data_IF_153400822565
#
_entry.id   IF_153400822565
#
_cell.length_a   1.000
_cell.length_b   1.000
_cell.length_c   1.000
_cell.angle_alpha   90.00
_cell.angle_beta   90.00
_cell.angle_gamma   90.00
#
_symmetry.space_group_name_H-M   'P 1'
#
loop_
_entity.id
_entity.type
_entity.pdbx_description
1 polymer ?
#
# COMPACT_ATOMS: atom_id res chain seq x y z
N UNK A 1 -1.86 8.96 6.68
CA UNK A 1 -1.24 8.05 5.50
C UNK A 1 -2.27 7.27 5.25
N UNK A 2 -2.47 6.71 4.15
CA UNK A 2 -2.99 5.14 3.86
C UNK A 2 -3.26 4.94 2.33
N UNK A 3 -3.56 4.31 1.36
CA UNK A 3 -4.05 3.86 0.40
C UNK A 3 -5.38 3.16 0.32
N UNK A 4 -6.01 3.11 -0.82
CA UNK A 4 -6.60 2.14 -1.04
C UNK A 4 -6.70 1.96 -3.18
N UNK A 5 -7.61 0.85 -2.78
CA UNK A 5 -8.24 0.28 -3.99
C UNK A 5 -9.36 -0.38 -4.18
N UNK A 6 -10.52 -0.81 -5.43
CA UNK A 6 -9.87 0.42 -6.85
C UNK A 6 -10.35 1.58 -6.38
N UNK A 7 -9.66 2.22 -7.14
CA UNK A 7 -10.84 3.49 -7.11
C UNK A 7 -11.52 4.09 -8.41
N UNK A 8 -12.75 4.37 -7.98
CA UNK A 8 -13.77 5.01 -9.01
C UNK A 8 -13.47 5.94 -9.84
N UNK A 9 -11.94 6.54 -9.41
CA UNK A 9 -11.58 7.95 -10.26
C UNK A 9 -11.29 7.66 -11.60
N UNK A 10 -10.51 6.60 -11.35
CA UNK A 10 -9.52 6.37 -12.51
C UNK A 10 -10.54 5.39 -13.54
N UNK A 11 -10.80 6.39 -14.62
CA UNK A 11 -12.04 5.68 -15.81
C UNK A 11 -11.11 4.71 -16.44
N UNK A 12 -11.53 3.91 -17.72
CA UNK A 12 -11.01 3.18 -18.21
C UNK A 12 -10.22 4.09 -19.64
N UNK A 13 -10.35 5.36 -19.33
CA UNK A 13 -9.84 6.11 -20.59
C UNK A 13 -8.61 7.02 -19.64
N UNK A 14 -8.96 7.26 -18.07
CA UNK A 14 -7.62 7.74 -18.13
C UNK A 14 -6.12 6.35 -17.72
N UNK A 15 -7.16 5.82 -17.59
CA UNK A 15 -5.95 3.88 -17.54
C UNK A 15 -5.63 4.10 -19.24
N UNK A 16 -6.26 3.96 -20.15
CA UNK A 16 -5.47 4.06 -21.05
C UNK A 16 -4.41 5.32 -21.62
N UNK A 17 -4.84 6.37 -21.12
CA UNK A 17 -3.86 7.17 -20.66
C UNK A 17 -2.60 7.34 -20.24
N UNK A 18 -2.79 6.79 -18.75
CA UNK A 18 -1.73 6.22 -17.98
C UNK A 18 -0.84 5.09 -18.53
N UNK A 19 -1.13 4.16 -19.57
CA UNK A 19 -0.24 3.28 -20.07
C UNK A 19 0.17 4.22 -21.11
N UNK A 20 -0.29 4.89 -22.21
CA UNK A 20 0.19 5.38 -23.30
C UNK A 20 1.31 6.14 -23.26
N UNK A 21 0.75 7.14 -22.34
CA UNK A 21 1.83 8.40 -22.31
C UNK A 21 2.83 8.34 -21.10
N UNK A 22 2.51 7.40 -20.59
CA UNK A 22 3.36 7.12 -19.19
C UNK A 22 4.19 5.92 -19.26
N UNK A 23 3.69 4.89 -18.86
CA UNK A 23 4.09 3.28 -18.98
C UNK A 23 5.31 3.43 -19.89
N UNK A 24 4.08 3.10 -21.07
CA UNK A 24 4.92 2.33 -22.64
C UNK A 24 5.85 3.84 -23.00
N UNK A 25 6.08 5.12 -22.49
CA UNK A 25 6.93 5.86 -23.12
C UNK A 25 8.14 5.75 -21.85
N UNK A 26 7.96 5.26 -21.01
CA UNK A 26 8.98 4.87 -20.09
C UNK A 26 9.97 3.86 -20.40
N UNK A 27 9.44 2.71 -20.51
CA UNK A 27 9.64 1.49 -21.29
C UNK A 27 10.62 1.29 -22.85
N UNK A 28 9.75 2.78 -23.44
CA UNK A 28 10.56 2.74 -24.97
C UNK A 28 11.96 3.80 -24.30
N UNK A 29 11.76 4.69 -23.44
CA UNK A 29 13.29 4.97 -23.42
C UNK A 29 14.17 4.12 -22.49
N UNK A 30 13.98 3.39 -21.86
CA UNK A 30 14.79 2.36 -21.20
C UNK A 30 15.34 1.49 -22.31
N UNK A 31 14.37 1.14 -22.93
CA UNK A 31 14.86 0.39 -24.75
C UNK A 31 15.61 1.50 -25.62
N UNK A 32 15.54 2.73 -25.50
CA UNK A 32 16.58 3.86 -26.04
C UNK A 32 17.98 3.84 -25.76
N UNK A 33 18.07 3.68 -24.48
CA UNK A 33 18.90 4.33 -23.89
C UNK A 33 20.09 2.89 -22.90
N UNK A 34 19.13 2.09 -23.67
CA UNK A 34 19.85 -0.05 -23.37
C UNK A 34 20.00 -0.12 -22.02
N UNK A 35 18.97 0.66 -21.70
CA UNK A 35 18.30 0.22 -20.03
C UNK A 35 17.95 -1.21 -19.70
N UNK A 36 18.66 -1.76 -19.00
CA UNK A 36 18.13 -3.40 -18.72
C UNK A 36 17.50 -3.43 -17.12
N UNK A 37 16.01 -3.20 -16.78
CA UNK A 37 15.44 -3.26 -15.91
C UNK A 37 14.49 -4.65 -15.46
N UNK A 38 14.85 -5.19 -14.33
CA UNK A 38 13.94 -6.64 -14.09
C UNK A 38 13.30 -6.00 -12.12
N UNK A 39 12.32 -5.92 -12.13
CA UNK A 39 11.82 -5.56 -10.84
C UNK A 39 10.77 -5.18 -10.79
N UNK A 40 10.29 -4.42 -9.41
CA UNK A 40 8.82 -3.54 -9.61
C UNK A 40 9.47 -2.21 -9.93
N UNK A 41 8.50 -1.73 -10.98
CA UNK A 41 8.47 -0.01 -10.43
C UNK A 41 6.89 0.38 -10.77
N UNK A 42 7.60 1.44 -9.57
CA UNK A 42 6.43 1.76 -9.28
C UNK A 42 6.39 3.21 -9.67
N UNK A 43 4.57 3.68 -10.11
CA UNK A 43 4.73 5.11 -10.67
C UNK A 43 4.06 5.90 -9.76
N UNK A 44 4.20 6.76 -9.18
CA UNK A 44 3.76 7.95 -8.37
C UNK A 44 2.90 8.88 -9.73
N UNK A 45 1.77 8.97 -9.70
CA UNK A 45 1.03 10.10 -10.16
C UNK A 45 -0.06 11.09 -9.81
N UNK A 46 0.23 12.01 -10.43
CA UNK A 46 -1.21 12.22 -10.01
C UNK A 46 -1.83 13.28 -11.17
N UNK A 47 -2.95 13.05 -10.63
CA UNK A 47 -4.19 13.44 -12.03
C UNK A 47 -4.89 14.98 -11.64
N UNK A 48 -4.29 15.89 -12.90
CA UNK A 48 -5.53 16.96 -12.69
C UNK A 48 -6.07 16.80 -14.01
N UNK A 49 -7.57 17.37 -14.21
CA UNK A 49 -8.03 17.24 -15.41
C UNK A 49 -7.87 16.21 -16.36
N UNK A 50 -8.29 15.42 -16.09
CA UNK A 50 -8.48 13.93 -16.02
C UNK A 50 -6.59 13.79 -17.13
N UNK A 51 -6.03 14.04 -16.80
CA UNK A 51 -4.50 14.17 -17.47
C UNK A 51 -3.62 13.31 -16.48
N UNK A 52 -3.08 12.46 -16.63
CA UNK A 52 -1.98 12.31 -15.76
C UNK A 52 -0.28 12.75 -15.84
N UNK A 53 0.22 13.30 -14.65
CA UNK A 53 1.54 13.25 -14.35
C UNK A 53 2.32 12.46 -13.32
N UNK A 54 3.38 12.53 -13.49
CA UNK A 54 4.46 11.65 -12.97
C UNK A 54 4.97 12.67 -12.19
N UNK A 55 4.98 12.07 -10.66
CA UNK A 55 5.56 12.92 -9.75
C UNK A 55 6.64 12.14 -9.44
N UNK A 56 6.77 10.85 -9.25
CA UNK A 56 8.23 10.60 -9.11
C UNK A 56 7.99 8.70 -9.45
N UNK A 57 8.99 7.68 -9.95
CA UNK A 57 9.59 6.97 -9.81
C UNK A 57 9.66 5.98 -8.37
N UNK A 58 9.67 4.95 -8.35
CA UNK A 58 10.19 3.81 -7.31
C UNK A 58 10.77 2.70 -7.79
N UNK A 59 11.83 2.45 -7.77
CA UNK A 59 12.31 1.27 -7.99
C UNK A 59 11.71 -0.32 -7.13
N UNK A 60 10.94 -0.06 -6.66
CA UNK A 60 10.39 -1.32 -5.34
C UNK A 60 8.90 -1.02 -5.37
N UNK A 61 8.33 -1.48 -4.85
CA UNK A 61 6.77 -1.14 -4.31
C UNK A 61 7.00 0.11 -3.26
N UNK A 62 5.65 1.17 -3.30
CA UNK A 62 5.13 1.93 -2.77
C UNK A 62 4.93 1.59 -0.92
N UNK A 63 5.33 2.78 -0.14
CA UNK A 63 4.80 2.24 1.38
C UNK A 63 4.08 3.24 1.68
N UNK A 64 2.74 3.12 1.58
CA UNK A 64 1.91 1.61 2.11
C UNK A 64 1.11 1.02 0.92
N UNK A 65 1.39 1.45 -0.49
CA UNK A 65 0.66 0.66 -1.62
C UNK A 65 1.15 -0.78 -1.72
N UNK A 66 2.59 -1.04 -1.14
CA UNK A 66 2.75 -2.74 -1.07
C UNK A 66 1.60 -3.42 0.06
N UNK A 67 1.38 -3.09 1.05
CA UNK A 67 0.38 -3.67 1.76
C UNK A 67 -0.90 -3.84 0.80
N UNK A 68 -1.73 -3.35 0.33
CA UNK A 68 -2.83 -2.46 -0.76
C UNK A 68 -2.52 -3.57 -1.62
N UNK A 69 -1.53 -3.84 -2.56
CA UNK A 69 -1.75 -4.53 -3.84
C UNK A 69 -1.21 -6.00 -3.37
N UNK A 70 -0.67 -6.33 -2.34
CA UNK A 70 -0.27 -7.88 -1.95
C UNK A 70 -1.67 -8.73 -1.46
N UNK A 71 -2.33 -7.70 -0.55
CA UNK A 71 -3.70 -8.06 -0.37
C UNK A 71 -4.88 -7.99 -1.62
N UNK A 72 -4.85 -7.44 -2.71
CA UNK A 72 -5.01 -7.61 -3.69
C UNK A 72 -4.84 -8.64 -5.04
N UNK A 73 -3.72 -9.23 -4.90
CA UNK A 73 -3.24 -10.12 -5.94
C UNK A 73 -4.18 -11.32 -4.98
N UNK A 74 -4.34 -12.18 -6.27
CA UNK A 74 -4.45 -13.45 -6.30
C UNK A 74 -3.34 -14.68 -6.49
N UNK A 75 -2.54 -14.62 -7.30
CA UNK A 75 -1.34 -15.35 -7.94
C UNK A 75 -0.50 -15.29 -6.85
N UNK A 76 0.40 -16.49 -6.51
CA UNK A 76 1.25 -16.33 -6.03
C UNK A 76 2.73 -15.23 -6.46
N UNK A 77 2.67 -14.64 -5.27
CA UNK A 77 3.88 -13.28 -5.44
C UNK A 77 5.32 -14.26 -5.53
N UNK A 78 5.38 -15.28 -5.06
CA UNK A 78 6.91 -15.88 -5.21
C UNK A 78 6.41 -16.32 -6.78
N UNK A 79 5.79 -16.93 -7.23
CA UNK A 79 5.53 -17.27 -8.60
C UNK A 79 5.86 -16.00 -9.90
N UNK A 80 5.40 -14.60 -9.08
CA UNK A 80 5.95 -13.59 -9.84
C UNK A 80 7.26 -12.94 -10.18
N UNK A 81 7.74 -13.29 -8.69
CA UNK A 81 9.35 -13.00 -8.71
C UNK A 81 10.31 -13.74 -9.33
N UNK A 82 9.79 -15.41 -9.52
CA UNK A 82 10.76 -16.11 -9.94
C UNK A 82 10.81 -15.59 -11.45
N UNK A 83 9.19 -15.82 -11.95
CA UNK A 83 9.22 -15.08 -13.35
C UNK A 83 9.37 -13.75 -13.94
N UNK A 84 9.97 -12.66 -13.10
CA UNK A 84 10.94 -11.70 -13.32
C UNK A 84 12.31 -12.36 -13.32
N UNK A 85 13.21 -12.92 -12.50
CA UNK A 85 13.97 -13.47 -12.56
C UNK A 85 14.71 -14.09 -14.01
N UNK A 86 13.61 -15.36 -14.49
CA UNK A 86 13.89 -15.99 -15.90
C UNK A 86 13.50 -15.48 -17.06
N UNK A 87 13.00 -13.89 -16.91
CA UNK A 87 12.44 -13.11 -18.22
C UNK A 87 11.97 -13.95 -18.40
N UNK A 88 10.52 -14.78 -18.08
CA UNK A 88 8.98 -15.74 -18.20
C UNK A 88 7.81 -15.17 -17.63
N UNK A 89 7.89 -13.46 -17.16
CA UNK A 89 6.77 -12.93 -16.65
C UNK A 89 5.52 -12.74 -17.81
N UNK A 90 5.62 -12.72 -19.15
CA UNK A 90 4.82 -12.97 -19.97
C UNK A 90 4.44 -14.30 -20.21
N UNK A 91 4.89 -15.34 -19.60
CA UNK A 91 4.11 -16.99 -19.52
C UNK A 91 3.05 -17.44 -18.57
N UNK A 92 3.05 -15.94 -17.28
CA UNK A 92 2.17 -16.38 -16.42
C UNK A 92 1.08 -15.37 -16.79
N UNK A 93 -0.20 -15.47 -15.91
CA UNK A 93 -1.21 -14.84 -15.98
C UNK A 93 -1.54 -14.51 -14.22
N UNK A 94 -1.21 -13.05 -14.29
CA UNK A 94 -1.17 -12.07 -12.87
C UNK A 94 -2.74 -11.75 -12.92
N UNK A 95 -3.31 -12.38 -11.65
CA UNK A 95 -4.78 -12.41 -11.34
C UNK A 95 -4.73 -11.25 -10.57
N UNK A 96 -6.45 -10.37 -10.05
CA UNK A 96 -6.65 -9.49 -8.79
C UNK A 96 -7.97 -10.22 -7.85
N UNK A 97 -7.99 -9.80 -6.99
CA UNK A 97 -9.17 -10.28 -6.57
C UNK A 97 -10.24 -9.16 -6.59
N UNK A 98 -11.35 -9.44 -6.56
CA UNK A 98 -12.73 -8.65 -6.41
C UNK A 98 -12.82 -7.56 -5.35
N UNK A 99 -12.29 -7.71 -4.37
CA UNK A 99 -12.52 -7.48 -3.18
C UNK A 99 -11.52 -6.13 -3.11
N UNK A 100 -12.19 -5.12 -2.51
CA UNK A 100 -12.09 -3.98 -2.10
C UNK A 100 -11.00 -3.97 -1.00
N UNK A 101 -9.83 -2.98 -0.98
CA UNK A 101 -8.48 -3.06 0.36
C UNK A 101 -8.88 -1.59 0.34
N UNK A 102 -8.41 -1.14 1.58
CA UNK A 102 -8.27 -0.08 2.34
C UNK A 102 -6.78 -0.10 3.50
N UNK A 103 -5.91 0.76 2.89
CA UNK A 103 -4.64 0.34 4.38
C UNK A 103 -4.59 1.81 4.83
N UNK A 104 -4.55 2.05 6.42
CA UNK A 104 -4.27 2.77 6.90
C UNK A 104 -2.85 3.27 7.61
N UNK A 105 -2.40 4.15 7.67
CA UNK A 105 -0.88 3.91 8.56
C UNK A 105 -1.56 4.64 10.00
N UNK A 106 -0.40 3.83 11.07
CA UNK A 106 -0.54 4.65 12.53
C UNK A 106 0.73 4.99 12.39
N UNK A 107 0.97 6.36 12.50
CA UNK A 107 2.15 6.86 12.93
C UNK A 107 2.17 7.91 14.14
N UNK A 108 3.49 7.52 14.51
CA UNK A 108 4.35 7.94 15.72
C UNK A 108 3.98 9.86 15.63
N UNK A 109 3.12 10.26 17.54
CA UNK A 109 2.78 11.60 17.09
C UNK A 109 3.86 12.38 16.85
N UNK A 110 3.77 13.16 16.13
CA UNK A 110 5.11 14.40 15.20
C UNK A 110 5.47 14.24 14.31
N UNK A 111 5.40 13.01 13.60
CA UNK A 111 5.66 12.71 12.36
C UNK A 111 5.15 13.64 11.37
N UNK A 112 5.42 13.53 10.31
CA UNK A 112 7.19 14.11 10.06
C UNK A 112 8.77 14.79 10.73
N UNK A 113 7.86 15.25 11.37
CA UNK A 113 8.97 15.70 12.50
C UNK A 113 9.45 14.69 13.46
N UNK A 114 10.36 16.07 14.85
CA UNK A 114 10.26 15.49 15.77
C UNK A 114 9.54 13.92 16.50
N UNK A 115 9.68 12.93 16.77
CA UNK A 115 8.48 11.82 17.57
C UNK A 115 9.50 11.40 18.65
N UNK A 116 8.96 10.63 19.36
CA UNK A 116 9.35 9.63 20.60
C UNK A 116 9.61 8.36 20.00
N UNK A 117 10.35 7.44 20.96
CA UNK A 117 10.59 6.29 19.98
C UNK A 117 10.17 5.36 21.64
N UNK A 118 10.36 4.54 21.42
CA UNK A 118 10.07 3.40 22.47
C UNK A 118 9.12 3.27 23.45
N UNK A 119 7.83 4.03 22.87
CA UNK A 119 6.73 4.06 23.43
C UNK A 119 5.55 2.48 23.39
N UNK A 120 5.29 1.85 24.36
CA UNK A 120 4.56 1.44 24.40
C UNK A 120 2.94 1.30 23.69
N UNK A 121 2.92 0.44 22.57
CA UNK A 121 1.69 0.17 21.58
C UNK A 121 0.72 -0.56 22.45
N UNK A 122 -0.46 -0.15 23.22
CA UNK A 122 -1.30 -0.62 24.16
C UNK A 122 -2.19 -1.58 23.30
N UNK A 123 -2.84 -2.41 23.21
CA UNK A 123 -3.80 -3.53 23.10
C UNK A 123 -3.09 -4.68 21.75
N UNK A 124 -2.13 -3.99 21.49
CA UNK A 124 -1.50 -4.62 20.08
C UNK A 124 -1.25 -6.29 19.68
N UNK A 125 -0.42 -7.06 21.26
CA UNK A 125 -0.68 -8.26 21.02
C UNK A 125 -2.22 -8.77 21.30
N UNK A 126 -3.30 -8.40 21.73
CA UNK A 126 -4.83 -9.32 22.02
C UNK A 126 -5.64 -8.93 20.46
N UNK A 127 -5.13 -7.94 19.30
CA UNK A 127 -5.51 -7.81 18.10
C UNK A 127 -5.14 -9.08 17.06
N UNK A 128 -5.52 -10.09 16.82
CA UNK A 128 -5.05 -10.92 15.96
C UNK A 128 -5.32 -10.49 14.18
N UNK A 129 -4.75 -11.04 13.70
CA UNK A 129 -4.94 -11.17 12.40
C UNK A 129 -6.16 -12.22 11.96
N UNK A 130 -6.98 -11.67 10.84
CA UNK A 130 -7.89 -12.24 10.02
C UNK A 130 -7.77 -12.26 8.76
N UNK A 131 -8.65 -12.81 7.92
CA UNK A 131 -8.84 -12.85 6.20
C UNK A 131 -8.78 -11.96 6.10
N UNK A 132 -9.35 -10.82 7.05
CA UNK A 132 -10.03 -9.45 6.40
C UNK A 132 -8.96 -8.36 6.89
N UNK A 133 -8.60 -8.99 7.95
CA UNK A 133 -7.42 -7.61 8.54
C UNK A 133 -6.31 -8.29 8.84
N UNK A 134 -5.39 -7.58 8.32
CA UNK A 134 -3.89 -7.64 8.84
C UNK A 134 -3.16 -6.55 9.17
N UNK A 135 -2.30 -6.38 10.30
CA UNK A 135 -1.46 -5.18 10.91
C UNK A 135 -0.32 -5.90 10.29
N UNK A 136 0.62 -5.26 9.78
CA UNK A 136 1.99 -4.88 9.08
C UNK A 136 2.84 -4.09 9.95
N UNK A 137 3.52 -4.70 10.40
CA UNK A 137 4.84 -4.22 10.86
C UNK A 137 5.72 -2.92 10.57
N UNK A 138 5.75 -2.07 10.49
CA UNK A 138 6.48 -1.50 10.19
C UNK A 138 8.13 -0.73 11.40
N UNK A 139 7.80 0.32 12.22
CA UNK A 139 8.74 1.09 12.72
C UNK A 139 8.17 0.25 14.25
N UNK A 140 8.21 -0.85 14.45
CA UNK A 140 7.76 -1.28 15.95
C UNK A 140 8.91 -2.36 16.29
N UNK A 141 8.98 -2.10 17.54
CA UNK A 141 10.37 -3.17 18.52
C UNK A 141 9.72 -3.92 19.54
N UNK A 142 10.04 -5.63 19.30
CA UNK A 142 9.44 -5.97 20.45
C UNK A 142 10.42 -6.53 21.75
N UNK A 143 9.42 -6.43 22.94
CA UNK A 143 10.63 -6.46 24.56
C UNK A 143 9.73 -6.85 25.13
N UNK A 144 10.21 -8.30 25.62
CA UNK A 144 9.38 -8.82 26.85
C UNK A 144 8.30 -8.70 26.54
N UNK A 145 8.04 -9.45 25.01
CA UNK A 145 6.26 -9.58 24.55
C UNK A 145 5.39 -8.48 24.34
N UNK A 146 5.88 -6.89 24.40
CA UNK A 146 5.39 -6.38 24.00
C UNK A 146 5.68 -5.44 23.15
N UNK A 147 5.13 -4.66 22.29
CA UNK A 147 5.41 -4.19 20.93
C UNK A 147 5.81 -2.65 21.55
N UNK A 148 6.75 -1.99 21.58
CA UNK A 148 6.92 -0.58 21.49
C UNK A 148 7.22 0.27 19.59
N UNK A 149 6.99 1.05 19.55
CA UNK A 149 7.50 2.37 18.86
C UNK A 149 8.89 2.37 18.69
N UNK A 150 9.12 2.55 17.33
CA UNK A 150 11.04 2.52 16.93
C UNK A 150 11.14 3.34 15.74
N UNK A 151 9.84 4.43 15.04
CA UNK A 151 10.24 4.49 13.90
C UNK A 151 8.31 5.66 13.65
N UNK A 152 9.21 6.66 12.96
CA UNK A 152 7.79 7.75 12.60
C UNK A 152 6.49 7.02 12.26
N UNK A 153 6.48 6.15 10.87
CA UNK A 153 5.29 4.98 10.87
C UNK A 153 5.38 4.01 11.35
N UNK A 154 4.39 3.27 12.17
CA UNK A 154 4.64 2.28 13.24
C UNK A 154 4.16 0.60 13.02
N UNK A 155 2.98 1.07 12.40
CA UNK A 155 2.16 -0.15 11.85
C UNK A 155 1.49 0.07 10.61
N UNK A 156 0.83 -0.95 9.84
CA UNK A 156 -0.08 -0.25 8.76
C UNK A 156 -1.32 -1.67 9.08
N UNK A 157 -2.67 -0.51 9.30
CA UNK A 157 -3.80 -1.55 9.38
C UNK A 157 -4.34 -1.80 7.84
N UNK A 158 -4.39 -3.47 7.39
CA UNK A 158 -4.96 -3.37 6.27
C UNK A 158 -6.00 -4.37 6.24
N UNK A 159 -7.28 -3.82 5.66
CA UNK A 159 -8.18 -4.72 5.72
C UNK A 159 -8.39 -4.96 4.13
N UNK A 160 -9.63 -5.85 3.79
CA UNK A 160 -10.29 -6.22 2.71
C UNK A 160 -11.49 -6.29 2.98
N UNK A 161 -12.23 -5.87 1.64
CA UNK A 161 -14.11 -5.95 1.64
C UNK A 161 -14.42 -5.83 0.70
N UNK A 162 -16.18 -6.35 0.63
CA UNK A 162 -16.49 -6.25 -1.03
C UNK A 162 -16.83 -4.74 -1.40
N UNK A 163 -16.43 -4.18 -0.92
CA UNK A 163 -16.39 -2.15 -0.80
C UNK A 163 -15.65 -1.65 -0.29
N UNK A 164 -15.00 -0.54 -0.55
CA UNK A 164 -14.39 0.71 0.29
C UNK A 164 -14.77 0.78 1.72
N UNK A 165 -16.12 1.08 1.57
CA UNK A 165 -16.73 1.40 2.89
C UNK A 165 -16.71 0.26 3.88
N UNK A 166 -16.73 -1.42 3.45
CA UNK A 166 -16.35 -2.24 4.19
C UNK A 166 -15.00 -2.65 4.70
N UNK A 167 -14.22 -2.51 3.88
CA UNK A 167 -12.84 -2.69 4.27
C UNK A 167 -12.24 -1.30 4.92
N UNK A 168 -12.84 -0.45 5.04
CA UNK A 168 -12.87 0.89 5.85
C UNK A 168 -12.96 0.99 7.39
N UNK A 169 -14.39 0.23 6.76
CA UNK A 169 -15.01 0.33 8.54
C UNK A 169 -14.07 -0.93 9.42
N UNK A 170 -13.79 -1.83 8.81
CA UNK A 170 -12.80 -3.09 9.57
C UNK A 170 -11.61 -2.52 9.99
N UNK A 171 -10.68 -1.77 9.01
CA UNK A 171 -9.39 -1.58 9.23
C UNK A 171 -9.29 0.00 10.46
N UNK A 172 -10.38 0.48 10.41
CA UNK A 172 -10.63 1.59 11.37
C UNK A 172 -11.88 0.81 12.85
N UNK A 173 -11.23 -0.34 12.78
CA UNK A 173 -12.69 -0.47 13.71
C UNK A 173 -10.84 -1.27 14.87
N UNK A 174 -10.25 -1.82 13.63
CA UNK A 174 -8.78 -2.32 14.59
C UNK A 174 -8.25 -1.20 15.14
N UNK A 175 -8.22 -0.30 14.64
CA UNK A 175 -7.27 1.22 14.65
C UNK A 175 -8.07 1.58 16.17
N UNK A 176 -8.88 1.47 16.38
CA UNK A 176 -10.37 2.50 17.48
C UNK A 176 -9.45 1.55 18.77
N UNK A 177 -9.66 -0.03 18.32
CA UNK A 177 -9.18 -1.50 19.47
C UNK A 177 -7.48 -1.34 19.84
N UNK A 178 -6.61 -0.46 18.96
CA UNK A 178 -5.23 -0.21 19.37
C UNK A 178 -5.24 0.96 20.56
N UNK A 179 -6.12 1.95 20.26
CA UNK A 179 -6.53 2.92 21.56
C UNK A 179 -4.83 3.71 21.59
N UNK A 180 -3.86 3.56 21.15
CA UNK A 180 -3.06 4.55 21.27
C UNK A 180 -2.83 5.88 21.40
N UNK A 181 -2.44 6.57 22.22
CA UNK A 181 -2.31 7.97 22.39
C UNK A 181 -1.70 8.48 21.59
N UNK A 182 -0.17 8.15 21.69
CA UNK A 182 1.13 8.99 21.44
C UNK A 182 1.19 8.23 19.63
N UNK A 183 0.13 7.82 18.90
CA UNK A 183 -0.16 7.34 17.91
C UNK A 183 -1.22 8.30 17.03
N UNK A 184 -1.48 8.81 15.70
CA UNK A 184 -2.39 9.34 14.55
C UNK A 184 -2.10 8.63 13.91
N UNK A 185 -3.26 8.48 13.12
CA UNK A 185 -4.12 8.46 11.83
C UNK A 185 -4.96 9.34 10.88
N UNK A 186 -4.80 8.85 10.06
CA UNK A 186 -5.92 10.07 9.29
C UNK A 186 -6.85 9.39 9.23
N UNK A 187 -8.18 10.00 9.52
CA UNK A 187 -9.74 9.23 9.17
C UNK A 187 -10.23 9.21 7.83
N UNK A 188 -9.86 10.04 6.97
CA UNK A 188 -10.53 10.24 6.18
C UNK A 188 -9.90 8.90 4.69
N UNK A 189 -9.04 7.68 5.18
CA UNK A 189 -8.44 6.99 3.87
C UNK A 189 -10.09 6.24 3.57
N UNK A 190 -10.33 6.68 1.99
CA UNK A 190 -10.84 5.81 1.51
C UNK A 190 -12.54 6.50 1.93
N UNK A 191 -12.81 7.91 2.21
CA UNK A 191 -14.05 8.46 2.71
C UNK A 191 -14.57 8.88 1.17
N UNK A 192 -13.45 9.32 0.73
CA UNK A 192 -14.26 10.16 -0.64
C UNK A 192 -13.32 9.44 -2.46
N UNK A 193 -14.16 8.13 -1.78
CA UNK A 193 -14.18 6.87 -2.71
C UNK A 193 -15.27 7.44 -3.76
N UNK A 194 -15.74 8.38 -4.76
CA UNK A 194 -16.42 8.93 -5.13
C UNK A 194 -16.22 8.75 -6.79
#
# INVERSE_FOLDING_TARGET
MGCFTPSKKVSKNLEKKIIKNIIEKTFLGFKKESFTYRGILFFGLIIKNNEPYVIEYNVRFGDPECQTLLRKLNTDFLEIITSITKDELGKIKITNSRKSVVCVVLASKGYPESYNKEILIPNLKKIKDDEKTIIFHAGTKNLSSNYFSNGGRVLSVTSTGKTIEEARKSAYKVLKKLNWKDGFYRKDIGFKNF
#
